data_IF_174468702514
#
_entry.id   IF_174468702514
#
_cell.length_a   1.000
_cell.length_b   1.000
_cell.length_c   1.000
_cell.angle_alpha   90.00
_cell.angle_beta   90.00
_cell.angle_gamma   90.00
#
_symmetry.space_group_name_H-M   'P 1'
#
loop_
_entity.id
_entity.type
_entity.pdbx_description
1 polymer ?
#
# COMPACT_ATOMS: atom_id res chain seq x y z
N UNK A 1 48.73 -25.58 20.31
CA UNK A 1 47.83 -24.94 19.40
C UNK A 1 46.61 -25.25 20.37
N UNK A 2 46.26 -24.16 20.25
CA UNK A 2 44.65 -24.27 21.10
C UNK A 2 43.85 -24.28 20.15
N UNK A 3 42.51 -25.02 19.75
CA UNK A 3 41.38 -24.32 18.85
C UNK A 3 40.62 -23.62 19.39
N UNK A 4 40.75 -22.36 18.70
CA UNK A 4 39.67 -21.36 19.19
C UNK A 4 38.23 -22.00 18.67
N UNK A 5 37.24 -22.75 19.29
CA UNK A 5 36.19 -22.73 18.44
C UNK A 5 35.52 -21.42 18.51
N UNK A 6 35.00 -21.27 17.25
CA UNK A 6 33.89 -20.00 17.04
C UNK A 6 32.69 -19.98 17.49
N UNK A 7 32.27 -19.60 18.76
CA UNK A 7 31.03 -19.12 19.10
C UNK A 7 29.94 -18.09 18.70
N UNK A 8 29.50 -18.86 17.10
CA UNK A 8 29.03 -17.86 16.70
C UNK A 8 27.46 -17.71 18.01
N UNK A 9 27.40 -16.12 18.37
CA UNK A 9 25.98 -15.45 18.95
C UNK A 9 25.03 -15.78 18.16
N UNK A 10 23.65 -16.85 18.18
CA UNK A 10 22.67 -16.53 18.13
C UNK A 10 22.31 -16.14 18.68
N UNK A 11 22.19 -14.46 18.48
CA UNK A 11 21.11 -13.16 18.72
C UNK A 11 20.02 -13.54 18.64
N UNK A 12 19.30 -13.88 19.89
CA UNK A 12 18.08 -14.64 20.01
C UNK A 12 16.89 -13.33 19.99
N UNK A 13 16.66 -13.15 18.58
CA UNK A 13 15.78 -11.30 18.53
C UNK A 13 14.61 -11.69 19.43
N UNK A 14 14.51 -10.80 20.06
CA UNK A 14 13.44 -9.80 20.70
C UNK A 14 12.44 -10.35 20.35
N UNK A 15 11.41 -11.02 20.56
CA UNK A 15 10.22 -11.52 20.25
C UNK A 15 9.04 -10.79 20.46
N UNK A 16 9.31 -9.42 21.06
CA UNK A 16 8.53 -8.59 21.38
C UNK A 16 8.49 -7.12 20.32
N UNK A 17 7.97 -6.30 19.86
CA UNK A 17 7.76 -5.18 19.43
C UNK A 17 8.57 -4.10 20.35
N UNK A 18 9.92 -3.83 19.89
CA UNK A 18 10.63 -2.45 20.54
C UNK A 18 10.14 -1.66 19.89
N UNK A 19 10.12 -0.31 20.68
CA UNK A 19 10.45 1.03 20.08
C UNK A 19 11.19 1.35 19.32
N UNK A 20 12.57 0.22 19.35
CA UNK A 20 13.85 0.36 18.17
C UNK A 20 13.46 -0.27 16.91
N UNK A 21 12.47 -0.95 16.69
CA UNK A 21 11.85 -1.41 15.48
C UNK A 21 11.48 -0.51 14.69
N UNK A 22 10.23 0.65 15.49
CA UNK A 22 9.51 1.43 15.06
C UNK A 22 10.67 2.69 14.68
N UNK A 23 11.46 2.60 15.10
CA UNK A 23 12.40 3.80 15.21
C UNK A 23 13.51 3.82 13.67
N UNK A 24 13.57 2.02 13.48
CA UNK A 24 14.42 1.51 12.61
C UNK A 24 13.72 1.74 11.36
N UNK A 25 12.86 1.47 11.60
CA UNK A 25 11.62 1.12 10.00
C UNK A 25 10.90 2.78 9.93
N UNK A 26 10.88 3.58 10.39
CA UNK A 26 10.34 5.05 9.98
C UNK A 26 11.97 5.86 9.49
N UNK A 27 12.86 5.14 10.49
CA UNK A 27 13.91 5.92 9.91
C UNK A 27 14.49 5.74 8.71
N UNK A 28 14.48 4.11 8.19
CA UNK A 28 14.90 3.83 6.66
C UNK A 28 13.83 4.30 5.63
N UNK A 29 12.89 4.09 6.11
CA UNK A 29 11.85 4.51 5.19
C UNK A 29 11.20 6.30 4.59
N UNK A 30 12.11 7.19 5.94
CA UNK A 30 12.69 8.48 5.92
C UNK A 30 13.67 8.75 4.82
N UNK A 31 14.86 8.14 5.05
CA UNK A 31 15.69 8.14 4.03
C UNK A 31 15.79 7.64 2.67
N UNK A 32 14.50 6.54 2.39
CA UNK A 32 14.05 6.68 0.86
C UNK A 32 13.85 8.17 0.02
N UNK A 33 13.35 9.08 0.79
CA UNK A 33 12.78 10.24 0.51
C UNK A 33 14.06 10.97 -0.24
N UNK A 34 13.79 11.91 -1.44
CA UNK A 34 14.63 12.69 -2.42
C UNK A 34 14.32 14.13 -1.40
N UNK A 35 15.44 14.95 -0.79
CA UNK A 35 15.17 16.39 0.40
C UNK A 35 15.75 17.13 -0.03
N UNK A 36 16.86 16.98 -1.16
CA UNK A 36 17.44 18.19 -1.95
C UNK A 36 16.63 19.80 -2.13
N UNK A 37 16.62 20.23 -1.68
CA UNK A 37 15.91 21.59 -1.88
C UNK A 37 16.48 22.69 -3.43
N UNK A 38 17.40 22.15 -3.51
CA UNK A 38 17.96 22.90 -4.72
C UNK A 38 17.49 21.76 -6.36
N UNK A 39 17.01 21.02 -5.75
CA UNK A 39 16.31 20.02 -7.02
C UNK A 39 14.66 19.78 -6.61
N UNK A 40 14.00 20.72 -7.31
CA UNK A 40 12.83 20.92 -6.69
C UNK A 40 11.89 19.68 -7.29
N UNK A 41 12.41 19.42 -8.74
CA UNK A 41 11.66 17.77 -9.20
C UNK A 41 11.56 17.14 -8.59
N UNK A 42 12.69 16.33 -8.08
CA UNK A 42 12.24 15.47 -7.39
C UNK A 42 12.53 15.50 -5.55
N UNK A 43 12.09 17.05 -5.09
CA UNK A 43 12.02 16.45 -4.04
C UNK A 43 10.79 16.38 -3.35
N UNK A 44 10.66 15.40 -2.05
CA UNK A 44 9.37 14.62 -1.07
C UNK A 44 9.14 13.33 -2.25
N UNK A 45 10.10 13.30 -3.94
CA UNK A 45 10.16 11.55 -4.31
C UNK A 45 10.36 10.93 -3.28
N UNK A 46 10.00 9.55 -3.08
CA UNK A 46 9.89 8.80 -2.20
C UNK A 46 10.69 7.03 -3.43
N UNK A 47 12.08 6.64 -3.05
CA UNK A 47 12.46 5.71 -3.53
C UNK A 47 11.59 4.61 -2.83
N UNK A 48 11.03 3.26 -3.66
CA UNK A 48 10.70 2.27 -3.34
C UNK A 48 11.82 1.17 -2.55
N UNK A 49 12.70 1.26 -2.72
CA UNK A 49 14.01 0.70 -2.10
C UNK A 49 15.43 1.44 -2.39
N UNK A 50 16.16 1.41 -1.65
CA UNK A 50 17.83 1.88 -1.51
C UNK A 50 18.47 1.59 -2.57
N UNK A 51 18.21 0.68 -3.40
CA UNK A 51 19.04 -0.20 -4.29
C UNK A 51 18.04 -0.11 -5.60
N UNK A 52 19.24 0.37 -6.82
CA UNK A 52 18.46 0.92 -8.18
C UNK A 52 17.43 -0.08 -8.52
N UNK A 53 16.52 0.22 -8.83
CA UNK A 53 14.99 0.03 -9.87
C UNK A 53 16.11 -1.10 -11.06
N UNK A 54 16.47 -0.49 -12.22
CA UNK A 54 17.00 -0.91 -12.91
C UNK A 54 18.19 0.14 -13.14
N UNK A 55 19.48 -0.19 -14.19
CA UNK A 55 20.11 0.75 -15.03
C UNK A 55 19.92 0.89 -16.27
N UNK A 56 19.84 2.53 -17.03
CA UNK A 56 19.85 3.14 -18.29
C UNK A 56 21.10 1.93 -19.30
N UNK A 57 20.71 2.68 -20.61
CA UNK A 57 21.78 2.11 -21.76
C UNK A 57 23.55 2.34 -21.05
N UNK A 58 23.56 3.57 -20.45
CA UNK A 58 24.90 4.27 -20.03
C UNK A 58 25.16 3.60 -18.86
N UNK A 59 24.65 2.75 -18.59
CA UNK A 59 24.51 1.93 -16.78
C UNK A 59 24.55 3.02 -15.42
N UNK A 60 23.18 3.94 -15.89
CA UNK A 60 23.36 4.97 -15.11
C UNK A 60 21.84 3.93 -13.84
N UNK A 61 22.67 4.17 -12.72
CA UNK A 61 21.25 3.38 -11.57
C UNK A 61 20.16 4.19 -11.37
N UNK A 62 18.67 4.42 -11.91
CA UNK A 62 17.62 4.08 -11.37
C UNK A 62 16.85 3.99 -10.70
N UNK A 63 16.23 4.22 -9.56
CA UNK A 63 15.62 4.22 -8.51
C UNK A 63 14.12 4.36 -8.75
N UNK A 64 12.99 3.46 -8.42
CA UNK A 64 11.79 4.07 -8.80
C UNK A 64 10.77 4.20 -7.67
N UNK A 65 9.98 5.51 -8.25
CA UNK A 65 8.95 6.32 -7.27
C UNK A 65 7.93 5.80 -7.65
N UNK A 66 7.00 4.54 -6.83
CA UNK A 66 5.92 4.38 -6.80
C UNK A 66 4.83 5.06 -6.14
N UNK A 67 3.96 5.71 -6.66
CA UNK A 67 2.85 6.17 -6.51
C UNK A 67 1.56 5.32 -5.25
N UNK A 68 1.40 4.46 -5.86
CA UNK A 68 0.50 3.01 -4.82
C UNK A 68 1.31 2.71 -3.72
N UNK A 69 2.99 2.61 -3.92
CA UNK A 69 3.70 1.70 -2.80
C UNK A 69 4.27 2.90 -1.85
N UNK A 70 4.37 3.94 -2.33
CA UNK A 70 5.18 5.14 -1.14
C UNK A 70 3.72 5.78 -0.64
N UNK A 71 2.62 5.76 -1.23
CA UNK A 71 1.20 6.25 -0.32
C UNK A 71 1.11 5.49 0.79
N UNK A 72 1.32 4.04 0.92
CA UNK A 72 1.33 2.96 1.72
C UNK A 72 2.48 3.18 2.76
N UNK A 73 3.15 3.55 2.87
CA UNK A 73 4.42 3.60 3.06
C UNK A 73 4.31 5.18 3.99
N UNK A 74 3.74 6.16 3.30
CA UNK A 74 3.82 7.17 4.16
C UNK A 74 2.72 7.02 5.33
N UNK A 75 1.19 6.28 4.95
CA UNK A 75 0.65 5.87 5.84
C UNK A 75 1.04 5.31 7.12
N UNK A 76 1.97 4.09 6.75
CA UNK A 76 2.39 3.70 7.81
C UNK A 76 3.63 4.68 8.53
N UNK A 77 4.31 5.47 8.10
CA UNK A 77 4.92 6.51 8.75
C UNK A 77 4.05 7.11 9.47
N UNK A 78 2.81 8.10 8.88
CA UNK A 78 2.28 8.70 9.89
C UNK A 78 1.77 7.71 11.83
N UNK A 79 1.58 6.58 11.30
CA UNK A 79 1.43 5.82 12.41
C UNK A 79 2.49 5.68 13.76
N UNK A 80 3.93 5.80 13.24
CA UNK A 80 4.89 5.91 13.78
C UNK A 80 4.82 7.10 14.86
N UNK A 81 4.80 8.18 14.47
CA UNK A 81 5.01 9.52 14.87
C UNK A 81 4.60 10.84 14.32
N UNK A 82 3.91 11.83 14.94
CA UNK A 82 3.50 12.83 14.02
C UNK A 82 4.68 13.39 13.93
N UNK A 83 5.83 13.49 14.68
CA UNK A 83 7.36 13.84 13.91
C UNK A 83 7.45 13.83 12.51
N UNK A 84 6.69 12.79 11.79
CA UNK A 84 7.09 12.63 10.32
C UNK A 84 6.22 13.36 9.31
N UNK A 85 5.24 14.50 10.10
CA UNK A 85 4.64 15.06 9.02
C UNK A 85 5.05 16.06 8.28
N UNK A 86 6.29 16.46 8.20
CA UNK A 86 6.99 17.35 7.11
C UNK A 86 7.71 15.91 6.10
N UNK A 87 7.86 14.70 6.29
CA UNK A 87 8.21 13.93 5.47
C UNK A 87 6.97 13.67 4.69
N UNK A 88 5.89 13.45 5.42
CA UNK A 88 4.36 12.97 4.55
C UNK A 88 4.36 14.25 3.13
N UNK A 89 4.19 15.54 4.30
CA UNK A 89 3.44 16.76 3.57
C UNK A 89 4.64 16.68 2.26
N UNK A 90 6.22 16.61 1.83
CA UNK A 90 6.67 16.77 1.00
C UNK A 90 6.24 15.56 0.18
N UNK A 91 6.00 14.11 -0.28
CA UNK A 91 5.38 13.39 -1.03
C UNK A 91 4.01 13.86 -1.32
N UNK A 92 3.03 14.47 -0.38
CA UNK A 92 1.70 15.13 -0.82
C UNK A 92 2.02 16.23 -1.95
N UNK A 93 2.85 17.29 -1.98
CA UNK A 93 3.62 17.89 -2.74
C UNK A 93 3.94 17.41 -4.24
N UNK A 94 4.73 16.25 -3.52
CA UNK A 94 5.42 15.68 -4.92
C UNK A 94 4.27 14.91 -5.92
N UNK A 95 3.36 14.57 -5.14
CA UNK A 95 2.08 13.68 -6.21
C UNK A 95 1.53 14.82 -6.38
N UNK A 96 0.83 15.40 -5.82
CA UNK A 96 0.26 16.74 -6.96
C UNK A 96 1.04 17.67 -8.06
N UNK A 97 2.11 18.04 -7.35
CA UNK A 97 3.06 18.92 -8.70
C UNK A 97 3.44 17.20 -10.32
N UNK A 98 3.23 16.33 -9.75
CA UNK A 98 2.73 15.46 -10.96
C UNK A 98 1.60 15.09 -11.64
N UNK A 99 0.37 15.38 -10.95
CA UNK A 99 -0.53 16.08 -11.21
C UNK A 99 -0.52 16.64 -12.96
N UNK A 100 -0.35 15.99 -13.78
CA UNK A 100 0.14 16.71 -15.24
C UNK A 100 -0.32 16.18 -16.33
N UNK A 101 -0.17 16.56 -17.51
CA UNK A 101 -0.36 15.57 -18.47
C UNK A 101 0.67 14.82 -19.07
N UNK A 102 2.04 15.13 -19.10
CA UNK A 102 2.96 14.19 -19.18
C UNK A 102 3.19 13.17 -18.28
N UNK A 103 2.99 13.60 -16.49
CA UNK A 103 3.28 12.19 -15.94
C UNK A 103 1.89 11.71 -15.27
N UNK A 104 0.54 12.08 -15.59
CA UNK A 104 -0.62 11.95 -14.96
C UNK A 104 -1.83 11.68 -16.21
N UNK A 105 -1.48 11.71 -17.76
CA UNK A 105 -2.58 11.47 -18.36
C UNK A 105 -3.99 10.64 -17.68
N UNK A 106 -4.20 9.71 -17.16
CA UNK A 106 -5.28 9.25 -16.56
C UNK A 106 -5.02 9.73 -15.67
N UNK A 107 -4.82 10.76 -15.01
CA UNK A 107 -5.18 11.53 -14.01
C UNK A 107 -4.65 10.92 -11.93
N UNK A 108 -3.79 10.26 -12.57
CA UNK A 108 -2.41 9.77 -11.38
C UNK A 108 -1.19 9.64 -11.90
N UNK A 109 -0.01 9.86 -11.31
CA UNK A 109 1.07 10.05 -11.50
C UNK A 109 1.59 8.69 -12.04
N UNK A 110 2.49 8.47 -13.02
CA UNK A 110 3.08 7.53 -13.84
C UNK A 110 4.03 7.08 -12.38
N UNK A 111 4.51 6.06 -12.42
CA UNK A 111 6.31 5.43 -11.60
C UNK A 111 7.21 6.30 -12.44
N UNK A 112 7.89 7.12 -11.33
CA UNK A 112 8.69 7.69 -11.70
C UNK A 112 10.38 6.93 -11.56
N UNK A 113 11.05 7.55 -12.41
CA UNK A 113 12.73 7.09 -12.03
C UNK A 113 13.53 7.70 -11.99
N UNK A 114 14.47 7.89 -11.02
CA UNK A 114 15.38 9.36 -10.27
C UNK A 114 16.46 8.35 -10.48
N UNK A 115 17.84 9.12 -10.83
CA UNK A 115 19.27 8.84 -10.59
C UNK A 115 19.41 9.01 -8.94
N UNK A 116 20.33 8.41 -8.30
CA UNK A 116 20.84 8.38 -7.09
C UNK A 116 20.60 10.04 -6.13
N UNK A 117 20.80 10.82 -6.93
CA UNK A 117 20.79 12.30 -6.69
C UNK A 117 19.58 13.11 -6.57
N UNK A 118 18.79 12.25 -7.31
CA UNK A 118 17.38 12.73 -8.09
C UNK A 118 17.65 14.24 -8.56
N UNK A 119 18.83 14.29 -9.92
CA UNK A 119 18.61 14.78 -11.03
C UNK A 119 17.95 15.11 -12.18
N UNK A 120 18.23 13.59 -12.60
CA UNK A 120 17.38 13.17 -13.57
C UNK A 120 15.93 12.55 -13.06
N UNK A 121 15.27 12.71 -13.86
CA UNK A 121 14.19 12.28 -14.06
C UNK A 121 13.38 11.61 -15.14
N UNK A 122 12.85 10.10 -15.43
CA UNK A 122 12.14 10.03 -16.59
C UNK A 122 10.78 9.27 -15.98
N UNK A 123 9.60 8.98 -16.57
CA UNK A 123 8.74 8.14 -16.63
C UNK A 123 8.91 6.84 -17.34
N UNK A 124 10.39 6.73 -18.47
CA UNK A 124 10.25 6.02 -19.52
C UNK A 124 12.04 5.47 -19.09
N UNK A 125 12.73 4.58 -18.36
CA UNK A 125 13.88 4.57 -18.39
C UNK A 125 14.62 3.20 -19.14
N UNK A 126 13.54 2.69 -19.94
CA UNK A 126 14.12 1.57 -20.33
C UNK A 126 12.82 1.13 -21.93
N UNK A 127 13.06 1.99 -22.72
CA UNK A 127 12.50 2.25 -23.74
C UNK A 127 11.94 0.77 -24.43
N UNK A 128 10.66 0.88 -24.56
CA UNK A 128 9.76 -0.55 -24.86
C UNK A 128 9.39 -1.53 -23.41
N UNK A 129 9.67 -1.22 -22.72
CA UNK A 129 9.86 -2.01 -21.23
C UNK A 129 8.16 -1.46 -21.28
N UNK A 130 7.24 -2.44 -20.69
CA UNK A 130 5.52 -2.44 -20.36
C UNK A 130 5.66 -2.06 -18.79
N UNK A 131 6.90 -1.89 -18.23
CA UNK A 131 6.87 -1.83 -16.61
C UNK A 131 8.05 -0.43 -16.09
N UNK A 132 8.68 -0.54 -16.84
CA UNK A 132 9.72 0.73 -16.73
C UNK A 132 9.12 1.98 -17.85
N UNK A 133 8.58 1.89 -18.26
CA UNK A 133 7.81 3.30 -19.58
C UNK A 133 6.34 3.24 -19.06
N UNK A 134 6.04 4.84 -19.19
CA UNK A 134 4.80 5.22 -18.69
C UNK A 134 3.77 4.11 -17.92
N UNK A 135 4.46 4.01 -17.30
CA UNK A 135 3.43 2.93 -16.20
C UNK A 135 3.00 2.91 -15.32
N UNK A 136 1.60 2.45 -14.96
CA UNK A 136 0.44 2.50 -13.96
C UNK A 136 -0.07 1.31 -13.52
N UNK A 137 0.16 0.56 -12.79
CA UNK A 137 -0.29 -0.84 -12.42
C UNK A 137 -2.12 -0.87 -12.41
N UNK A 138 -2.43 0.22 -11.59
CA UNK A 138 -3.75 0.35 -10.95
C UNK A 138 -3.95 1.40 -11.04
N UNK A 139 -5.20 2.47 -11.65
CA UNK A 139 -5.52 3.54 -11.40
C UNK A 139 -6.18 4.21 -10.49
N UNK A 140 -7.28 2.78 -10.27
CA UNK A 140 -7.93 3.07 -8.81
C UNK A 140 -7.72 3.40 -7.97
N UNK A 141 -7.02 2.09 -7.18
CA UNK A 141 -6.24 1.41 -6.60
C UNK A 141 -4.86 3.22 -6.17
N UNK A 142 -4.35 3.65 -7.19
CA UNK A 142 -2.86 4.59 -6.66
C UNK A 142 -3.66 5.74 -6.40
N UNK A 143 -4.76 6.01 -6.84
CA UNK A 143 -5.89 7.04 -6.66
C UNK A 143 -6.46 7.22 -5.32
N UNK A 144 -7.13 5.93 -4.63
CA UNK A 144 -7.44 5.57 -3.44
C UNK A 144 -6.70 5.85 -2.27
N UNK A 145 -5.54 4.46 -2.98
CA UNK A 145 -4.45 5.30 -1.62
C UNK A 145 -4.25 6.50 -1.15
N UNK A 146 -3.96 7.40 -2.46
CA UNK A 146 -3.58 8.85 -2.23
C UNK A 146 -4.44 9.26 -1.20
N UNK A 147 -6.21 9.14 -1.70
CA UNK A 147 -7.10 9.53 -0.57
C UNK A 147 -7.45 9.50 0.58
N UNK A 148 -6.58 7.57 0.60
CA UNK A 148 -6.71 7.87 2.19
C UNK A 148 -5.59 8.11 3.02
N UNK A 149 -4.42 8.32 2.15
CA UNK A 149 -2.96 9.04 2.93
C UNK A 149 -3.88 10.63 3.34
N UNK A 150 -3.99 11.61 2.38
CA UNK A 150 -4.44 12.64 2.75
C UNK A 150 -5.54 12.95 4.26
N UNK A 151 -6.23 12.06 3.97
CA UNK A 151 -7.50 11.79 4.99
C UNK A 151 -7.09 11.07 6.33
N UNK A 152 -5.56 10.29 6.27
CA UNK A 152 -5.06 10.26 7.14
C UNK A 152 -3.76 11.58 7.86
N UNK A 153 -2.93 11.86 6.71
CA UNK A 153 -2.88 13.13 7.22
C UNK A 153 -2.91 14.49 7.98
N UNK A 154 -4.57 14.40 7.90
CA UNK A 154 -5.38 15.80 8.17
C UNK A 154 -5.50 15.01 9.50
N UNK A 155 -6.39 13.88 9.90
CA UNK A 155 -6.50 13.16 10.99
C UNK A 155 -4.88 13.28 12.28
N UNK A 156 -3.87 13.11 11.60
CA UNK A 156 -2.27 12.89 12.50
C UNK A 156 -2.24 14.71 12.32
N UNK A 157 -3.27 15.64 12.10
CA UNK A 157 -2.08 16.98 12.49
C UNK A 157 -1.86 17.89 10.59
N UNK A 158 -2.35 17.64 9.58
CA UNK A 158 -1.50 18.20 8.86
C UNK A 158 -2.37 19.47 8.27
N UNK A 159 -2.47 20.79 7.92
CA UNK A 159 -3.26 22.11 8.18
C UNK A 159 -4.44 21.69 7.66
N UNK A 160 -5.77 22.10 7.30
CA UNK A 160 -6.50 22.29 6.69
C UNK A 160 -5.99 22.94 5.36
N UNK A 161 -5.35 23.67 5.34
CA UNK A 161 -5.22 24.89 4.22
C UNK A 161 -4.51 24.04 3.05
N UNK A 162 -3.78 23.50 3.79
CA UNK A 162 -2.88 22.26 2.59
C UNK A 162 -4.08 21.34 1.93
N UNK A 163 -4.87 20.93 2.61
CA UNK A 163 -5.83 20.15 1.55
C UNK A 163 -6.59 20.89 0.94
N UNK A 164 -7.16 22.62 1.10
CA UNK A 164 -7.87 23.50 0.66
C UNK A 164 -7.10 23.84 -0.45
N UNK A 165 -6.10 24.34 -0.32
CA UNK A 165 -5.14 24.71 -1.84
C UNK A 165 -5.47 23.64 -2.51
N UNK A 166 -5.65 22.41 -2.89
CA UNK A 166 -5.64 20.92 -3.76
C UNK A 166 -6.85 20.28 -3.43
N UNK A 167 -7.83 21.72 -3.59
CA UNK A 167 -9.41 20.91 -3.31
C UNK A 167 -9.67 20.36 -4.49
N UNK A 168 -9.13 21.88 -5.79
CA UNK A 168 -9.53 20.94 -7.44
C UNK A 168 -9.05 19.80 -7.70
N UNK A 169 -7.78 19.45 -7.07
CA UNK A 169 -7.26 18.03 -7.30
C UNK A 169 -7.87 16.78 -6.89
N UNK A 170 -8.29 17.14 -5.55
CA UNK A 170 -8.86 16.04 -4.76
C UNK A 170 -10.05 15.25 -4.83
N UNK A 171 -10.76 16.81 -5.73
CA UNK A 171 -11.90 16.24 -6.27
C UNK A 171 -11.84 15.28 -7.66
N UNK A 172 -10.83 15.96 -8.24
CA UNK A 172 -10.68 15.36 -9.93
C UNK A 172 -10.43 13.57 -9.62
N UNK A 173 -9.38 13.52 -8.71
CA UNK A 173 -9.25 12.26 -8.52
C UNK A 173 -10.55 11.21 -8.14
N UNK A 174 -11.37 12.15 -6.78
CA UNK A 174 -13.23 11.36 -6.51
C UNK A 174 -13.70 11.23 -7.60
N UNK A 175 -13.55 12.29 -9.04
CA UNK A 175 -14.14 11.94 -10.06
C UNK A 175 -13.93 10.58 -10.68
N UNK A 176 -12.32 10.57 -11.29
CA UNK A 176 -11.92 9.24 -11.42
C UNK A 176 -12.51 8.20 -10.92
N UNK A 177 -12.66 8.25 -9.93
CA UNK A 177 -12.84 6.99 -8.74
C UNK A 177 -14.58 6.65 -9.79
N UNK A 178 -15.17 7.63 -9.95
CA UNK A 178 -16.60 7.71 -10.01
C UNK A 178 -16.73 7.22 -11.30
N UNK A 179 -15.63 7.85 -12.28
CA UNK A 179 -16.10 7.13 -13.64
C UNK A 179 -15.36 5.67 -14.11
N UNK A 180 -14.69 4.94 -12.83
CA UNK A 180 -14.44 3.94 -13.16
C UNK A 180 -15.00 2.83 -12.41
N UNK A 181 -15.76 2.95 -11.72
CA UNK A 181 -17.34 2.54 -11.14
C UNK A 181 -18.27 1.99 -12.11
N UNK A 182 -18.72 0.78 -12.39
CA UNK A 182 -19.72 0.41 -13.26
C UNK A 182 -21.22 0.21 -12.91
N UNK A 183 -21.85 -0.39 -13.36
CA UNK A 183 -23.63 -0.77 -13.00
C UNK A 183 -23.73 -1.69 -12.09
N UNK A 184 -22.88 -2.72 -12.09
CA UNK A 184 -22.66 -3.79 -11.01
C UNK A 184 -22.36 -2.84 -9.50
N UNK A 185 -21.62 -2.05 -9.99
CA UNK A 185 -20.87 -1.39 -8.30
C UNK A 185 -19.41 -1.35 -8.43
N UNK A 186 -18.93 -2.20 -8.40
CA UNK A 186 -17.03 -2.54 -8.37
C UNK A 186 -16.70 -1.58 -9.97
N UNK A 187 -15.84 -1.25 -9.33
CA UNK A 187 -14.54 -0.62 -10.56
C UNK A 187 -13.53 -1.20 -11.36
N UNK A 188 -13.61 -0.70 -12.67
CA UNK A 188 -12.37 -1.63 -13.00
C UNK A 188 -10.85 -0.63 -12.59
N UNK A 189 -9.51 -1.52 -12.86
CA UNK A 189 -8.36 -1.40 -12.47
C UNK A 189 -8.09 0.28 -13.41
N UNK A 190 -8.13 0.37 -14.23
CA UNK A 190 -8.16 1.41 -15.57
C UNK A 190 -8.69 1.31 -16.35
N UNK A 191 -8.71 2.67 -17.69
CA UNK A 191 -9.99 2.30 -18.76
C UNK A 191 -9.32 1.38 -19.91
N UNK A 192 -8.11 1.36 -19.65
CA UNK A 192 -7.47 0.34 -20.78
C UNK A 192 -7.26 -0.79 -20.35
N UNK A 193 -7.73 -1.56 -18.89
CA UNK A 193 -7.70 -2.20 -18.71
C UNK A 193 -8.72 -2.95 -17.55
N UNK A 194 -9.64 -3.70 -17.97
CA UNK A 194 -11.39 -3.32 -17.72
C UNK A 194 -10.82 -4.96 -16.61
N UNK A 195 -10.39 -4.80 -15.24
CA UNK A 195 -10.49 -6.29 -14.60
C UNK A 195 -11.09 -5.26 -13.23
N UNK A 196 -11.70 -6.03 -12.84
CA UNK A 196 -12.36 -5.08 -11.07
C UNK A 196 -11.12 -6.54 -10.22
N UNK A 197 -10.83 -5.90 -9.51
CA UNK A 197 -10.16 -6.61 -8.69
C UNK A 197 -10.50 -6.48 -7.19
N UNK A 198 -10.02 -7.51 -6.60
CA UNK A 198 -10.63 -7.53 -4.57
C UNK A 198 -10.03 -6.36 -4.07
N UNK A 199 -8.73 -6.69 -4.39
CA UNK A 199 -7.57 -5.78 -3.61
C UNK A 199 -7.82 -4.06 -3.77
N UNK A 200 -8.03 -3.68 -5.01
CA UNK A 200 -8.23 -2.53 -5.71
C UNK A 200 -9.51 -2.15 -5.18
N UNK A 201 -11.04 -2.98 -5.15
CA UNK A 201 -12.07 -2.28 -4.61
C UNK A 201 -12.59 -2.11 -3.65
N UNK A 202 -11.32 -2.95 -2.89
CA UNK A 202 -11.20 -2.81 -1.06
C UNK A 202 -10.71 -1.24 -1.15
N UNK A 203 -9.89 -1.03 -1.51
CA UNK A 203 -9.07 0.09 -1.29
C UNK A 203 -9.34 0.79 -1.90
N UNK A 204 -10.20 1.24 -3.42
CA UNK A 204 -11.65 2.25 -3.40
C UNK A 204 -12.57 2.80 -2.89
N UNK A 205 -12.94 1.57 -1.65
CA UNK A 205 -13.96 1.81 -0.84
C UNK A 205 -13.55 3.09 0.42
N UNK A 206 -11.99 2.29 1.01
CA UNK A 206 -11.57 2.98 1.65
C UNK A 206 -11.08 4.58 1.51
N UNK A 207 -10.33 4.27 0.21
CA UNK A 207 -10.08 6.03 -0.62
C UNK A 207 -11.29 6.67 -0.81
N UNK A 208 -13.10 6.33 -0.90
CA UNK A 208 -14.04 6.92 -1.20
C UNK A 208 -14.86 7.35 0.36
N UNK A 209 -14.34 6.43 0.95
CA UNK A 209 -15.06 7.40 2.35
C UNK A 209 -13.54 7.85 3.25
N UNK A 210 -12.83 8.23 2.51
CA UNK A 210 -11.65 9.01 2.94
C UNK A 210 -12.04 10.31 2.26
N UNK A 211 -12.18 10.31 1.44
CA UNK A 211 -12.72 11.61 0.41
C UNK A 211 -14.10 11.84 0.91
N UNK A 212 -15.18 11.35 1.63
CA UNK A 212 -16.16 11.89 1.90
C UNK A 212 -16.08 12.95 2.98
N UNK A 213 -15.09 11.65 3.89
CA UNK A 213 -15.02 12.23 4.92
C UNK A 213 -14.08 13.85 5.07
N UNK A 214 -13.41 13.96 4.08
CA UNK A 214 -12.46 15.06 3.20
C UNK A 214 -13.72 16.62 3.15
N UNK A 215 -14.67 15.98 2.34
CA UNK A 215 -15.64 16.68 1.55
C UNK A 215 -16.70 17.12 2.87
N UNK A 216 -16.32 16.35 3.78
CA UNK A 216 -17.34 17.20 5.01
C UNK A 216 -16.96 18.38 5.67
N UNK A 217 -15.25 17.02 6.51
CA UNK A 217 -14.91 18.03 7.42
C UNK A 217 -14.11 19.00 7.18
N UNK A 218 -13.38 19.24 5.98
CA UNK A 218 -12.57 19.78 5.21
C UNK A 218 -13.19 20.80 4.71
N UNK A 219 -13.65 20.58 3.33
CA UNK A 219 -14.19 20.99 2.49
C UNK A 219 -15.62 21.88 2.70
N UNK A 220 -16.48 21.45 3.65
CA UNK A 220 -17.69 22.00 4.34
C UNK A 220 -18.69 21.34 3.30
N UNK A 221 -18.73 20.42 2.47
CA UNK A 221 -19.28 20.39 1.14
C UNK A 221 -19.80 18.62 1.56
N UNK A 222 -20.96 18.73 2.38
CA UNK A 222 -22.05 17.73 3.05
C UNK A 222 -22.49 17.16 1.77
N UNK A 223 -23.23 17.81 0.50
CA UNK A 223 -23.87 17.71 -0.62
C UNK A 223 -22.70 15.79 -1.01
N UNK A 224 -21.97 16.83 -1.24
CA UNK A 224 -20.19 16.23 -2.33
C UNK A 224 -19.49 14.86 -1.57
N UNK A 225 -19.77 15.26 -0.14
CA UNK A 225 -19.70 13.86 0.79
C UNK A 225 -20.35 12.87 0.38
N UNK A 226 -21.61 12.98 0.63
CA UNK A 226 -22.72 12.45 -0.03
C UNK A 226 -22.62 11.54 -1.38
N UNK A 227 -22.26 12.30 -2.06
CA UNK A 227 -21.97 11.15 -3.32
C UNK A 227 -20.58 10.00 -3.07
N UNK A 228 -19.41 10.30 -2.59
CA UNK A 228 -18.69 10.09 -2.61
C UNK A 228 -19.23 8.66 -1.54
N UNK A 229 -19.81 8.82 -0.51
CA UNK A 229 -19.88 7.99 0.38
C UNK A 229 -20.80 6.96 -0.26
N UNK A 230 -21.85 7.47 -0.93
CA UNK A 230 -22.95 6.58 -2.10
C UNK A 230 -22.44 5.34 -3.01
N UNK A 231 -21.34 6.01 -3.22
CA UNK A 231 -20.28 5.50 -4.18
C UNK A 231 -19.79 4.66 -3.20
N UNK A 232 -19.20 4.37 -2.23
CA UNK A 232 -18.09 3.43 -1.46
C UNK A 232 -19.13 2.38 -0.95
N UNK A 233 -20.44 2.65 -0.86
CA UNK A 233 -21.55 1.98 0.02
C UNK A 233 -22.16 0.74 -1.03
N UNK A 234 -22.09 1.43 -2.97
CA UNK A 234 -21.82 0.61 -3.71
C UNK A 234 -20.89 -0.70 -3.86
N UNK A 235 -19.83 -0.19 -3.36
CA UNK A 235 -18.38 -1.15 -3.91
C UNK A 235 -18.45 -1.61 -2.87
N UNK A 236 -18.99 -1.92 -1.98
CA UNK A 236 -18.60 -2.33 -0.20
C UNK A 236 -19.94 -4.06 -0.53
N UNK A 237 -21.22 -3.10 -1.04
CA UNK A 237 -22.78 -4.31 -1.24
C UNK A 237 -21.83 -5.07 -2.49
N UNK A 238 -21.22 -4.47 -3.74
CA UNK A 238 -21.04 -5.03 -4.70
C UNK A 238 -19.91 -6.23 -4.82
N UNK A 239 -18.55 -5.59 -4.07
CA UNK A 239 -17.81 -6.64 -3.33
C UNK A 239 -18.29 -7.85 -2.65
N UNK A 240 -19.02 -7.96 -1.60
CA UNK A 240 -20.10 -8.61 -0.40
C UNK A 240 -20.97 -9.61 -1.75
N UNK A 241 -21.48 -8.87 -2.73
CA UNK A 241 -22.65 -9.58 -3.39
C UNK A 241 -21.96 -10.19 -4.97
N UNK A 242 -21.08 -9.87 -5.70
CA UNK A 242 -20.23 -10.17 -7.04
C UNK A 242 -18.67 -11.42 -6.61
N UNK A 243 -17.87 -10.85 -5.51
CA UNK A 243 -16.91 -11.12 -5.20
C UNK A 243 -16.99 -11.91 -4.10
N UNK A 244 -17.36 -12.73 -3.35
CA UNK A 244 -17.74 -13.01 -2.24
C UNK A 244 -18.20 -14.26 -2.86
N UNK A 245 -17.84 -15.14 -2.60
CA UNK A 245 -17.86 -16.81 -3.50
C UNK A 245 -18.98 -17.87 -1.88
N UNK A 246 -20.06 -17.54 -1.76
CA UNK A 246 -20.70 -18.18 -0.74
C UNK A 246 -20.95 -19.59 -0.58
N UNK A 247 -20.43 -20.29 -1.82
CA UNK A 247 -20.34 -22.03 -2.11
C UNK A 247 -19.23 -21.92 -1.39
N UNK A 248 -17.63 -21.03 -1.76
CA UNK A 248 -16.59 -21.83 -1.38
C UNK A 248 -16.24 -21.36 -0.32
N UNK A 249 -17.00 -20.21 0.42
CA UNK A 249 -16.44 -19.14 1.86
C UNK A 249 -15.47 -18.42 1.49
N UNK A 250 -14.66 -18.02 0.39
CA UNK A 250 -14.34 -17.33 0.02
C UNK A 250 -14.49 -15.84 -0.82
N UNK A 251 -13.92 -15.04 -0.98
CA UNK A 251 -13.80 -14.20 -2.39
C UNK A 251 -12.98 -14.61 -3.31
N UNK A 252 -13.38 -13.86 -4.70
CA UNK A 252 -13.10 -14.15 -5.93
C UNK A 252 -11.70 -13.09 -5.95
N UNK A 253 -10.58 -12.99 -6.96
CA UNK A 253 -9.80 -12.92 -7.41
C UNK A 253 -10.13 -11.05 -7.89
N UNK A 254 -10.77 -11.66 -9.12
CA UNK A 254 -11.21 -10.72 -9.99
C UNK A 254 -12.70 -10.74 -10.12
N UNK A 255 -13.36 -10.01 -10.89
CA UNK A 255 -14.21 -9.92 -12.34
C UNK A 255 -14.01 -9.19 -13.39
N UNK A 256 -13.75 -9.86 -14.54
CA UNK A 256 -13.59 -10.08 -15.59
C UNK A 256 -14.28 -8.96 -16.75
N UNK A 257 -14.24 -8.02 -17.70
CA UNK A 257 -15.00 -7.39 -18.70
C UNK A 257 -16.11 -8.45 -19.22
N UNK A 258 -15.18 -9.26 -19.56
CA UNK A 258 -16.39 -10.75 -19.87
C UNK A 258 -17.61 -11.08 -18.84
N UNK A 259 -17.93 -10.56 -17.85
CA UNK A 259 -18.57 -11.24 -16.69
C UNK A 259 -17.63 -12.38 -15.89
N UNK A 260 -16.86 -13.07 -16.81
CA UNK A 260 -16.16 -14.10 -15.72
C UNK A 260 -15.47 -13.73 -14.70
N UNK A 261 -15.30 -14.97 -13.91
CA UNK A 261 -14.97 -14.80 -12.35
C UNK A 261 -13.38 -15.50 -12.22
N UNK A 262 -12.19 -15.14 -11.88
CA UNK A 262 -11.06 -15.39 -11.44
C UNK A 262 -11.70 -15.69 -10.07
N UNK A 263 -11.80 -17.00 -9.59
CA UNK A 263 -12.21 -17.69 -8.12
C UNK A 263 -10.84 -18.31 -7.62
N UNK A 264 -10.42 -17.71 -6.12
CA UNK A 264 -9.31 -17.79 -5.61
C UNK A 264 -9.36 -19.48 -5.27
N UNK A 265 -7.90 -19.61 -5.67
CA UNK A 265 -7.13 -20.95 -5.21
C UNK A 265 -6.50 -21.24 -4.14
N UNK A 266 -6.77 -21.94 -2.91
CA UNK A 266 -6.48 -21.76 -1.69
C UNK A 266 -4.98 -22.37 -2.14
N UNK A 267 -4.56 -22.84 -2.82
CA UNK A 267 -3.24 -23.57 -2.98
C UNK A 267 -2.21 -23.09 -4.06
N UNK A 268 -2.88 -21.05 -3.92
CA UNK A 268 -1.57 -20.42 -4.75
C UNK A 268 -2.08 -19.08 -3.66
N UNK A 269 -0.60 -18.75 -3.94
CA UNK A 269 -0.45 -17.66 -2.36
C UNK A 269 -0.58 -16.06 -3.18
N UNK A 270 0.04 -15.95 -4.24
CA UNK A 270 -0.42 -14.83 -4.53
C UNK A 270 -0.99 -15.02 -6.20
N UNK A 271 -1.85 -14.36 -6.60
CA UNK A 271 -2.92 -13.24 -5.78
C UNK A 271 -3.88 -14.10 -4.92
N UNK A 272 -3.91 -14.85 -4.96
CA UNK A 272 -5.38 -15.76 -4.61
C UNK A 272 -5.83 -15.95 -2.85
N UNK A 273 -4.90 -16.35 -1.97
CA UNK A 273 -5.08 -16.76 -0.71
C UNK A 273 -4.82 -15.06 0.29
N UNK A 274 -3.82 -14.51 -0.84
CA UNK A 274 -3.11 -13.09 -0.07
C UNK A 274 -4.42 -12.01 0.14
N UNK A 275 -4.72 -11.84 -1.80
CA UNK A 275 -5.99 -10.87 -1.38
C UNK A 275 -7.30 -10.98 -0.77
N UNK A 276 -7.44 -12.49 -0.04
CA UNK A 276 -8.46 -12.64 0.98
C UNK A 276 -8.44 -11.84 1.79
N UNK A 277 -7.39 -10.97 2.45
CA UNK A 277 -7.25 -10.04 3.32
C UNK A 277 -7.61 -8.76 3.55
N UNK A 278 -7.59 -8.35 2.27
CA UNK A 278 -8.12 -6.75 1.99
C UNK A 278 -9.13 -6.37 2.36
N UNK A 279 -10.15 -7.46 2.48
CA UNK A 279 -11.67 -6.65 3.07
C UNK A 279 -12.01 -6.58 3.96
N UNK A 280 -11.16 -7.13 4.85
CA UNK A 280 -11.15 -6.36 6.44
C UNK A 280 -9.91 -5.67 6.74
N UNK A 281 -8.77 -5.75 6.29
CA UNK A 281 -7.71 -4.90 5.80
C UNK A 281 -8.26 -3.76 5.89
N UNK A 282 -9.15 -3.13 4.74
CA UNK A 282 -9.57 -1.93 4.39
C UNK A 282 -10.81 -1.77 4.53
N UNK A 283 -11.63 -2.15 5.92
CA UNK A 283 -12.92 -2.14 6.31
C UNK A 283 -14.02 -2.29 5.90
N UNK A 284 -13.83 -2.98 4.62
CA UNK A 284 -15.26 -3.72 3.75
C UNK A 284 -16.44 -4.71 4.60
N UNK A 285 -15.07 -5.24 5.43
CA UNK A 285 -15.79 -5.85 6.73
C UNK A 285 -15.31 -5.95 7.83
N UNK A 286 -15.56 -6.10 9.01
CA UNK A 286 -15.86 -6.33 10.38
C UNK A 286 -13.86 -7.11 10.47
N UNK A 287 -13.16 -6.93 11.11
CA UNK A 287 -12.38 -7.63 11.28
C UNK A 287 -12.62 -9.28 11.90
N UNK A 288 -13.49 -9.24 12.61
CA UNK A 288 -14.33 -10.38 13.36
C UNK A 288 -15.58 -11.04 12.77
N UNK A 289 -16.15 -10.33 11.63
CA UNK A 289 -16.79 -10.95 9.91
C UNK A 289 -16.79 -12.29 9.69
N UNK A 290 -17.61 -13.25 9.92
CA UNK A 290 -17.74 -14.85 9.66
C UNK A 290 -16.84 -14.89 8.33
N UNK A 291 -16.89 -14.33 7.33
CA UNK A 291 -15.93 -14.12 6.00
C UNK A 291 -14.40 -14.17 6.57
N UNK A 292 -14.19 -13.16 7.57
CA UNK A 292 -12.52 -13.10 7.93
C UNK A 292 -12.47 -14.12 8.28
N UNK A 293 -13.08 -14.59 9.36
CA UNK A 293 -12.38 -15.90 10.40
C UNK A 293 -12.56 -17.28 9.25
N UNK A 294 -13.53 -17.70 7.77
CA UNK A 294 -13.05 -18.18 7.15
C UNK A 294 -11.86 -18.39 6.47
N UNK A 295 -11.56 -17.59 5.93
CA UNK A 295 -10.35 -17.14 5.49
C UNK A 295 -9.37 -16.91 6.45
N UNK A 296 -9.04 -16.65 8.06
CA UNK A 296 -7.92 -17.00 8.49
C UNK A 296 -8.08 -18.93 8.63
N UNK A 297 -8.99 -19.49 8.76
CA UNK A 297 -8.96 -21.12 8.99
C UNK A 297 -8.06 -21.85 7.76
N UNK A 298 -8.70 -21.06 6.32
CA UNK A 298 -7.91 -21.41 5.39
C UNK A 298 -6.82 -21.29 5.32
N UNK A 299 -6.13 -20.21 5.48
CA UNK A 299 -4.89 -19.74 5.52
C UNK A 299 -4.34 -20.90 6.38
N UNK A 300 -4.36 -20.83 8.31
CA UNK A 300 -3.59 -21.17 9.12
C UNK A 300 -3.86 -23.26 8.35
N UNK A 301 -4.46 -23.93 7.59
CA UNK A 301 -4.83 -24.89 7.55
C UNK A 301 -3.71 -25.77 5.88
N UNK A 302 -3.52 -24.52 5.17
CA UNK A 302 -3.22 -24.88 4.04
C UNK A 302 -1.84 -23.93 4.35
N UNK A 303 -1.22 -22.78 4.74
CA UNK A 303 0.02 -22.35 4.87
C UNK A 303 -0.05 -22.28 6.80
N UNK A 304 0.29 -23.20 6.99
CA UNK A 304 0.76 -22.74 8.29
C UNK A 304 2.17 -22.71 8.61
N UNK A 305 2.88 -22.47 7.79
CA UNK A 305 4.18 -22.76 7.66
C UNK A 305 4.96 -21.17 6.90
N UNK A 306 3.96 -20.44 6.75
CA UNK A 306 4.54 -19.01 6.08
C UNK A 306 4.52 -18.28 7.14
N UNK A 307 4.25 -17.65 8.12
CA UNK A 307 4.63 -17.03 9.03
C UNK A 307 6.18 -16.95 9.91
N UNK A 308 6.29 -18.57 9.21
CA UNK A 308 7.85 -18.54 10.05
C UNK A 308 8.94 -18.40 8.79
N UNK A 309 8.68 -18.84 7.27
CA UNK A 309 9.34 -18.41 6.31
C UNK A 309 8.69 -17.77 5.53
N UNK A 310 8.42 -16.02 5.72
CA UNK A 310 7.60 -15.57 4.76
C UNK A 310 7.72 -15.37 2.88
N UNK A 311 8.82 -15.36 2.79
CA UNK A 311 9.33 -15.26 1.19
C UNK A 311 9.14 -16.50 0.69
N UNK A 312 9.04 -18.00 1.82
CA UNK A 312 8.79 -18.95 0.66
C UNK A 312 7.79 -19.13 -0.17
N UNK A 313 6.35 -18.39 -0.54
CA UNK A 313 5.68 -18.69 -1.49
C UNK A 313 5.96 -17.43 -2.97
N UNK A 314 6.38 -16.21 -2.62
CA UNK A 314 6.66 -15.51 -3.74
C UNK A 314 8.00 -14.67 -3.84
N UNK A 315 8.82 -15.18 -2.70
CA UNK A 315 10.09 -14.17 -2.53
C UNK A 315 9.48 -13.10 -1.82
N UNK A 316 9.15 -12.92 -2.13
CA UNK A 316 8.38 -10.85 -1.07
C UNK A 316 7.97 -11.52 0.30
N UNK A 317 7.89 -10.62 1.49
CA UNK A 317 7.34 -11.16 3.02
C UNK A 317 6.29 -10.64 3.04
N UNK A 318 5.22 -9.80 2.38
CA UNK A 318 3.59 -9.84 2.55
C UNK A 318 3.50 -9.19 3.69
N UNK A 319 3.61 -8.05 4.21
CA UNK A 319 3.86 -7.67 5.43
C UNK A 319 2.03 -6.84 5.72
N UNK A 320 1.65 -6.63 4.82
CA UNK A 320 -0.17 -6.06 4.45
C UNK A 320 -0.92 -7.31 5.52
N UNK A 321 -0.50 -8.35 5.09
CA UNK A 321 -1.37 -10.23 5.18
C UNK A 321 -0.86 -9.87 6.43
N UNK A 322 0.11 -10.20 7.45
CA UNK A 322 0.20 -10.00 8.81
C UNK A 322 -0.61 -8.89 9.66
N UNK A 323 -0.20 -7.27 8.84
CA UNK A 323 -1.05 -6.51 9.46
C UNK A 323 -2.94 -6.94 9.42
N UNK A 324 -3.11 -7.26 8.37
CA UNK A 324 -4.59 -8.01 8.65
C UNK A 324 -4.93 -8.95 9.60
N UNK A 325 -3.62 -9.84 9.70
CA UNK A 325 -3.94 -11.02 10.88
C UNK A 325 -3.47 -10.46 12.45
N UNK A 326 -3.14 -9.64 12.46
CA UNK A 326 -2.58 -9.12 13.81
C UNK A 326 -4.04 -8.03 14.44
N UNK A 327 -5.31 -7.33 13.28
CA UNK A 327 -5.95 -6.76 13.42
C UNK A 327 -7.40 -8.05 13.52
N UNK A 328 -6.87 -9.06 13.52
CA UNK A 328 -8.02 -10.42 14.19
C UNK A 328 -7.98 -10.64 15.50
N UNK A 329 -6.80 -10.44 16.19
CA UNK A 329 -6.18 -10.48 17.16
C UNK A 329 -5.54 -12.19 17.07
N UNK A 330 -5.24 -12.27 16.20
CA UNK A 330 -4.03 -13.53 16.23
C UNK A 330 -2.65 -12.92 16.32
N UNK A 331 -2.59 -12.42 17.51
CA UNK A 331 -1.15 -12.45 18.26
C UNK A 331 0.00 -13.24 17.65
N UNK A 332 -0.50 -14.73 17.68
CA UNK A 332 0.71 -15.88 18.14
C UNK A 332 0.86 -15.76 16.47
N UNK A 333 0.10 -15.67 15.07
CA UNK A 333 0.80 -16.07 13.69
C UNK A 333 1.43 -14.74 13.53
N UNK A 334 0.83 -13.63 13.95
CA UNK A 334 1.68 -12.27 14.39
C UNK A 334 2.98 -12.12 14.49
N UNK A 335 3.06 -12.55 15.84
CA UNK A 335 4.46 -12.63 16.38
C UNK A 335 5.55 -13.65 15.73
N UNK A 336 4.99 -15.16 15.18
CA UNK A 336 6.17 -15.75 14.20
C UNK A 336 6.44 -15.45 12.77
N UNK A 337 5.29 -14.11 12.34
CA UNK A 337 5.84 -13.80 11.14
C UNK A 337 6.88 -12.27 11.59
N UNK A 338 6.61 -11.66 12.66
CA UNK A 338 7.62 -10.72 13.00
C UNK A 338 9.07 -11.29 13.19
N UNK A 339 9.23 -12.10 13.85
CA UNK A 339 10.14 -12.60 14.04
C UNK A 339 11.15 -12.93 12.98
N UNK A 340 10.14 -13.73 12.12
CA UNK A 340 11.02 -14.25 10.47
C UNK A 340 11.69 -13.31 9.70
N UNK A 341 10.78 -11.95 10.13
CA UNK A 341 11.12 -10.89 9.38
C UNK A 341 11.66 -10.13 9.68
N UNK A 342 12.42 -10.07 11.42
CA UNK A 342 13.27 -9.18 11.77
C UNK A 342 14.85 -10.28 11.41
N UNK A 343 14.80 -11.61 11.71
CA UNK A 343 15.74 -12.16 10.98
C UNK A 343 16.17 -12.23 9.37
N UNK A 344 15.24 -12.24 8.63
CA UNK A 344 15.40 -12.08 7.31
C UNK A 344 15.83 -10.30 6.66
N UNK A 345 15.55 -9.32 6.93
CA UNK A 345 15.16 -8.23 7.04
C UNK A 345 15.94 -7.20 7.76
N UNK A 346 16.01 -7.65 9.36
CA UNK A 346 16.64 -6.28 9.80
C UNK A 346 18.24 -6.70 10.45
N UNK A 347 19.05 -5.63 10.61
CA UNK A 347 18.16 -3.50 10.41
C UNK A 347 18.81 -3.13 9.09
N UNK A 348 19.19 -4.26 7.75
CA UNK A 348 19.73 -3.98 6.65
C UNK A 348 18.75 -3.81 5.94
N UNK A 349 17.20 -4.35 6.06
CA UNK A 349 16.50 -4.13 4.50
C UNK A 349 16.40 -4.71 3.29
N UNK A 350 17.09 -5.61 2.80
CA UNK A 350 17.44 -6.27 1.79
C UNK A 350 16.46 -6.16 0.46
N UNK A 351 16.63 -6.32 -0.03
CA UNK A 351 15.58 -6.72 -1.56
C UNK A 351 15.10 -8.13 -1.82
N UNK A 352 13.89 -8.62 -1.82
CA UNK A 352 12.76 -7.22 -1.87
C UNK A 352 12.19 -7.25 -0.28
N UNK A 353 12.58 -5.90 -0.35
CA UNK A 353 11.81 -5.15 0.55
C UNK A 353 11.61 -3.49 0.62
N UNK A 354 10.31 -3.17 0.50
CA UNK A 354 9.81 -1.68 0.09
C UNK A 354 9.64 -1.04 1.18
N UNK A 355 9.17 0.32 0.99
CA UNK A 355 8.31 1.81 1.53
C UNK A 355 7.11 0.72 2.31
N UNK A 356 6.19 0.07 1.44
CA UNK A 356 4.84 -0.93 1.70
C UNK A 356 5.32 -1.61 2.68
N UNK A 357 6.34 -2.22 2.74
CA UNK A 357 6.47 -3.39 3.86
C UNK A 357 6.70 -2.63 5.16
N UNK A 358 7.79 -1.68 4.93
CA UNK A 358 7.72 -0.32 6.15
C UNK A 358 7.04 -0.41 7.10
N UNK A 359 6.11 0.75 6.02
CA UNK A 359 4.93 0.92 5.69
C UNK A 359 4.04 -0.34 7.15
N UNK A 360 3.13 -1.40 6.63
CA UNK A 360 2.69 -2.43 7.31
C UNK A 360 3.37 -2.46 8.57
N UNK A 361 4.32 -2.71 8.85
CA UNK A 361 5.21 -3.28 9.66
C UNK A 361 4.95 -2.41 10.69
N UNK A 362 5.42 -1.11 10.19
CA UNK A 362 5.18 0.36 11.46
C UNK A 362 4.07 -0.22 12.44
N UNK A 363 2.83 0.12 11.32
CA UNK A 363 1.19 -0.29 11.61
C UNK A 363 1.55 -1.05 12.71
N UNK A 364 1.56 -2.59 12.32
CA UNK A 364 1.26 -3.59 13.29
C UNK A 364 2.45 -3.65 14.67
N UNK A 365 3.56 -2.97 14.61
CA UNK A 365 4.14 -2.82 15.94
C UNK A 365 3.71 -1.80 16.61
N UNK A 366 3.10 -0.93 16.12
CA UNK A 366 3.29 0.73 16.83
C UNK A 366 1.50 0.18 17.77
N UNK A 367 0.50 -1.04 16.83
CA UNK A 367 -0.18 -1.18 17.79
C UNK A 367 -0.46 -2.20 19.34
N UNK A 368 1.13 -3.14 18.76
CA UNK A 368 1.50 -3.89 20.16
C UNK A 368 2.12 -2.83 21.22
N UNK A 369 2.19 -1.55 20.86
CA UNK A 369 3.04 -0.90 22.32
C UNK A 369 1.78 -0.04 22.48
N UNK A 370 0.50 -0.11 22.28
CA UNK A 370 -0.45 0.47 23.09
C UNK A 370 -1.56 -0.62 23.29
N UNK A 371 -0.78 -1.77 23.49
CA UNK A 371 -1.64 -2.83 24.81
C UNK A 371 -0.54 -3.07 25.51
#
# INVERSE_FOLDING_TARGET
MKVLVLLTFLCLYDTQASPTDINLLSSWLKQQQYTNQSIPQSLGAVKVHYSPATNDQKGTGYFRVSPYLSNLGMIGLLQANNTFMDTVKLWIVWYFSHLNQKSAPSGVPFEHFYDVNGNQETICVQPGSSTFCNYNDATDSAAATFLYLLKSAYTFGLPKSVLVQYKGNIEKLGNLLLSLQQPDGLLWAKTDYRVKYLEDNCEVFAGLKSLSYIEQYVFQNVTQAGVYNKAADRIQSAILRELYNNTLKRYRVAKFESGTFYDANPDIWYPDLQAQFWPHLWEVVAYNDVKTQNVLKLMTNRWNDWTKNPTYATGWIESGVAHAIWLTGDKNHTMLYLQAVKRLKFPLFPWPFTVTDAGWLIQTFSQQTMV
#
